data_IF_006823862719
#
_entry.id   IF_006823862719
#
_cell.length_a   1.000
_cell.length_b   1.000
_cell.length_c   1.000
_cell.angle_alpha   90.00
_cell.angle_beta   90.00
_cell.angle_gamma   90.00
#
_symmetry.space_group_name_H-M   'P 1'
#
loop_
_entity.id
_entity.type
_entity.pdbx_description
1 polymer ?
#
# COMPACT_ATOMS: atom_id res chain seq x y z
N UNK A 1 -35.08 -57.74 4.21
CA UNK A 1 -34.71 -56.39 4.13
C UNK A 1 -33.91 -56.02 5.15
N UNK A 2 -32.75 -56.01 5.01
CA UNK A 2 -32.02 -55.02 6.08
C UNK A 2 -30.38 -54.76 5.51
N UNK A 3 -30.54 -53.35 4.79
CA UNK A 3 -29.08 -52.87 4.32
C UNK A 3 -28.25 -52.53 5.44
N UNK A 4 -27.60 -52.68 5.59
CA UNK A 4 -26.37 -51.85 6.54
C UNK A 4 -25.59 -50.89 6.52
N UNK A 5 -26.16 -49.40 6.44
CA UNK A 5 -25.32 -48.51 6.12
C UNK A 5 -23.98 -48.70 6.63
N UNK A 6 -22.48 -48.86 6.07
CA UNK A 6 -21.24 -48.28 6.50
C UNK A 6 -21.18 -46.86 6.11
N UNK A 7 -21.16 -46.03 7.20
CA UNK A 7 -20.11 -44.91 7.30
C UNK A 7 -19.00 -44.93 6.88
N UNK A 8 -18.56 -44.57 6.03
CA UNK A 8 -17.34 -44.26 5.91
C UNK A 8 -16.67 -42.84 6.80
N UNK A 9 -16.16 -42.83 7.34
CA UNK A 9 -15.37 -41.91 8.40
C UNK A 9 -14.17 -41.19 7.33
N UNK A 10 -14.26 -39.63 7.11
CA UNK A 10 -12.88 -39.05 6.53
C UNK A 10 -11.70 -38.75 7.10
N UNK A 11 -11.27 -39.28 6.47
CA UNK A 11 -9.58 -39.02 6.94
C UNK A 11 -9.39 -37.33 7.47
N UNK A 12 -9.91 -36.46 7.31
CA UNK A 12 -9.58 -35.14 7.75
C UNK A 12 -9.63 -34.68 9.09
N UNK A 13 -10.35 -35.77 10.05
CA UNK A 13 -10.98 -35.58 11.49
C UNK A 13 -9.21 -36.06 12.64
N UNK A 14 -8.35 -36.22 11.89
CA UNK A 14 -7.48 -36.87 13.10
C UNK A 14 -6.54 -35.45 13.85
N UNK A 15 -6.94 -34.40 13.70
CA UNK A 15 -6.10 -33.14 14.29
C UNK A 15 -6.93 -32.38 15.11
N UNK A 16 -7.72 -32.96 15.71
CA UNK A 16 -8.47 -32.28 17.34
C UNK A 16 -8.65 -33.24 18.59
N UNK A 17 -8.05 -33.93 18.06
CA UNK A 17 -7.42 -34.45 20.14
C UNK A 17 -6.26 -35.14 20.53
N UNK A 18 -5.06 -34.17 20.50
CA UNK A 18 -3.95 -34.40 21.52
C UNK A 18 -4.19 -32.77 22.44
N UNK A 19 -4.86 -32.98 23.04
CA UNK A 19 -4.72 -31.77 24.30
C UNK A 19 -3.99 -32.68 25.39
N UNK A 20 -2.76 -32.68 25.10
CA UNK A 20 -1.82 -33.41 25.55
C UNK A 20 -0.45 -32.55 26.24
N UNK A 21 -0.45 -32.00 27.32
CA UNK A 21 0.70 -31.38 27.64
C UNK A 21 2.25 -31.36 27.19
N UNK A 22 2.36 -30.95 26.36
CA UNK A 22 3.37 -30.56 25.86
C UNK A 22 4.13 -29.28 26.40
N UNK A 23 4.66 -29.54 28.03
CA UNK A 23 5.85 -28.28 28.73
C UNK A 23 6.92 -27.92 27.75
N UNK A 24 6.65 -27.04 27.22
CA UNK A 24 7.27 -25.81 26.31
C UNK A 24 8.53 -26.31 26.70
N UNK A 25 9.96 -26.38 26.35
CA UNK A 25 11.25 -26.57 26.94
C UNK A 25 11.38 -24.64 27.66
N UNK A 26 11.89 -24.67 28.65
CA UNK A 26 12.15 -23.27 29.11
C UNK A 26 13.27 -22.40 27.93
N UNK A 27 12.15 -22.17 26.88
CA UNK A 27 13.56 -21.01 26.17
C UNK A 27 14.15 -20.11 27.04
N UNK A 28 15.23 -20.92 27.41
CA UNK A 28 16.88 -20.14 27.37
C UNK A 28 16.64 -18.63 26.76
N UNK A 29 15.75 -17.80 26.85
CA UNK A 29 15.99 -16.24 26.16
C UNK A 29 17.13 -15.68 26.52
N UNK A 30 18.20 -16.31 25.68
CA UNK A 30 19.55 -15.39 25.66
C UNK A 30 19.16 -14.10 25.28
N UNK A 31 19.71 -12.76 26.16
CA UNK A 31 19.76 -11.87 25.93
C UNK A 31 20.72 -11.74 24.97
N UNK A 32 19.99 -11.77 23.32
CA UNK A 32 21.08 -11.27 22.63
C UNK A 32 21.17 -9.34 23.04
N UNK A 33 22.63 -9.00 23.65
CA UNK A 33 22.78 -7.80 23.32
C UNK A 33 22.26 -6.79 22.53
N UNK A 34 21.15 -6.08 22.56
CA UNK A 34 20.68 -5.12 22.03
C UNK A 34 21.55 -4.31 21.84
N UNK A 35 22.61 -4.46 20.82
CA UNK A 35 23.24 -3.10 20.70
C UNK A 35 22.26 -2.22 20.25
N UNK A 36 21.85 -1.21 20.50
CA UNK A 36 21.41 0.13 20.13
C UNK A 36 21.93 0.62 18.96
N UNK A 37 21.40 0.64 17.69
CA UNK A 37 21.81 1.56 16.52
C UNK A 37 22.22 2.83 16.40
N UNK A 38 23.55 3.00 16.19
CA UNK A 38 24.02 4.73 16.13
C UNK A 38 23.07 5.66 16.32
N UNK A 39 22.73 6.63 16.87
CA UNK A 39 21.93 8.00 16.65
C UNK A 39 22.67 8.79 15.45
N UNK A 40 22.01 8.59 14.01
CA UNK A 40 22.53 9.58 13.35
C UNK A 40 21.68 10.60 13.75
N UNK A 41 22.33 11.41 13.35
CA UNK A 41 21.93 13.29 13.21
C UNK A 41 22.63 13.97 11.97
N UNK A 42 21.57 14.55 11.77
CA UNK A 42 21.67 15.76 10.60
C UNK A 42 22.58 17.14 11.06
N UNK A 43 23.91 17.37 10.23
CA UNK A 43 24.56 18.48 10.79
C UNK A 43 24.26 19.42 9.66
N UNK A 44 24.35 20.85 9.75
CA UNK A 44 24.61 21.47 8.42
C UNK A 44 25.85 21.95 8.70
N UNK A 45 26.17 22.74 7.29
CA UNK A 45 27.61 23.48 7.64
C UNK A 45 27.46 24.51 8.55
N UNK A 46 28.74 25.47 8.96
CA UNK A 46 28.82 26.09 10.28
C UNK A 46 28.08 27.42 9.90
N UNK A 47 27.67 27.68 9.03
CA UNK A 47 26.94 29.02 8.50
C UNK A 47 25.85 29.00 7.17
N UNK A 48 24.64 28.79 7.86
CA UNK A 48 23.12 28.92 6.86
C UNK A 48 22.43 29.35 7.40
N UNK A 49 21.83 30.65 7.16
CA UNK A 49 20.46 31.58 7.79
C UNK A 49 19.31 30.37 7.32
N UNK A 50 18.89 30.06 8.46
CA UNK A 50 17.39 29.70 8.23
C UNK A 50 16.62 30.43 8.32
N UNK A 51 16.09 31.20 6.93
CA UNK A 51 14.74 31.51 6.73
C UNK A 51 13.51 30.75 7.16
N UNK A 52 13.19 30.65 8.67
CA UNK A 52 11.71 30.23 8.51
C UNK A 52 10.56 31.17 7.97
N UNK A 53 9.87 30.52 6.56
CA UNK A 53 8.88 30.97 6.02
C UNK A 53 8.05 30.88 6.53
N UNK A 54 7.30 31.65 7.05
CA UNK A 54 5.74 31.93 7.88
C UNK A 54 5.18 31.57 5.87
N UNK A 55 4.70 30.40 6.14
CA UNK A 55 3.29 29.50 5.41
C UNK A 55 2.15 30.42 6.11
N UNK A 56 1.59 31.94 6.45
CA UNK A 56 0.38 31.81 7.07
C UNK A 56 -0.88 31.37 5.98
N UNK A 57 -0.86 30.18 5.33
CA UNK A 57 -2.11 29.87 5.04
C UNK A 57 -3.47 30.05 5.54
N UNK A 58 -3.53 31.18 6.80
CA UNK A 58 -4.41 31.27 7.34
C UNK A 58 -4.71 32.86 6.86
N UNK A 59 -4.18 33.58 6.19
CA UNK A 59 -4.81 34.86 5.12
C UNK A 59 -6.23 34.08 4.26
N UNK A 60 -6.81 34.61 4.63
CA UNK A 60 -8.50 34.66 4.13
C UNK A 60 -8.57 34.75 2.65
N UNK A 61 -8.52 33.87 1.51
CA UNK A 61 -8.52 33.70 0.61
C UNK A 61 -9.55 34.80 0.35
N UNK A 62 -9.33 35.73 -0.42
CA UNK A 62 -10.25 36.78 -1.14
C UNK A 62 -11.47 36.30 -1.87
N UNK A 63 -12.44 37.45 -1.68
CA UNK A 63 -13.39 36.70 -2.63
C UNK A 63 -13.40 36.05 -4.35
N UNK A 64 -12.89 36.57 -4.99
CA UNK A 64 -12.45 36.40 -6.43
C UNK A 64 -11.70 35.18 -6.40
N UNK A 65 -10.78 35.05 -5.17
CA UNK A 65 -10.05 33.51 -5.22
C UNK A 65 -11.37 32.31 -5.01
N UNK A 66 -12.07 32.45 -4.03
CA UNK A 66 -12.60 32.02 -3.85
C UNK A 66 -14.04 31.30 -5.05
N UNK A 67 -13.96 32.41 -5.83
CA UNK A 67 -15.23 31.60 -6.88
C UNK A 67 -14.06 31.34 -8.24
N UNK A 68 -13.06 31.56 -8.12
CA UNK A 68 -12.27 31.02 -9.30
C UNK A 68 -11.76 29.45 -8.69
N UNK A 69 -12.03 28.66 -7.29
CA UNK A 69 -12.01 27.52 -7.20
C UNK A 69 -12.52 26.01 -7.68
N UNK A 70 -12.08 25.12 -8.62
CA UNK A 70 -12.88 24.43 -9.71
C UNK A 70 -14.08 23.22 -8.42
N UNK A 71 -13.96 23.42 -7.26
CA UNK A 71 -15.30 23.11 -6.72
C UNK A 71 -15.26 23.98 -5.28
N UNK A 72 -16.79 23.86 -4.84
CA UNK A 72 -17.63 24.33 -3.42
C UNK A 72 -16.50 23.53 -2.28
N UNK A 73 -16.79 24.35 -1.40
CA UNK A 73 -16.42 23.94 -0.15
C UNK A 73 -17.23 22.58 0.11
N UNK A 74 -18.92 22.68 -0.03
CA UNK A 74 -19.46 21.49 0.01
C UNK A 74 -19.18 20.10 -1.04
N UNK A 75 -18.78 20.14 -1.86
CA UNK A 75 -18.60 19.61 -2.51
C UNK A 75 -16.82 19.31 -2.35
N UNK A 76 -15.68 19.73 -1.53
CA UNK A 76 -14.81 19.55 -1.08
C UNK A 76 -15.00 18.67 0.41
N UNK A 77 -15.95 18.80 0.69
CA UNK A 77 -16.16 18.12 2.08
C UNK A 77 -16.98 16.62 2.05
N UNK A 78 -17.81 16.71 0.42
CA UNK A 78 -17.98 15.18 -0.19
C UNK A 78 -17.36 14.32 -0.78
N UNK A 79 -15.92 15.26 -1.71
CA UNK A 79 -15.14 13.99 -2.10
C UNK A 79 -14.21 13.41 -0.78
N UNK A 80 -13.79 14.50 0.40
CA UNK A 80 -13.25 13.75 1.50
C UNK A 80 -13.77 12.93 2.19
N UNK A 81 -15.17 12.62 2.27
CA UNK A 81 -15.97 11.98 2.62
C UNK A 81 -16.26 10.48 2.33
N UNK A 82 -16.08 10.70 0.47
CA UNK A 82 -15.83 9.45 -0.19
C UNK A 82 -14.63 8.90 0.04
N UNK A 83 -13.41 9.81 -0.21
CA UNK A 83 -12.03 9.25 0.08
C UNK A 83 -12.22 8.62 1.42
N UNK A 84 -12.45 8.72 2.41
CA UNK A 84 -12.12 8.50 3.79
C UNK A 84 -13.34 6.74 4.20
N UNK A 85 -14.36 6.76 3.22
CA UNK A 85 -15.07 5.92 3.19
C UNK A 85 -14.40 4.53 2.43
N UNK A 86 -13.92 5.16 1.02
CA UNK A 86 -13.08 4.31 0.30
C UNK A 86 -11.75 3.61 1.19
N UNK A 87 -11.24 4.18 1.99
CA UNK A 87 -9.75 4.21 2.80
C UNK A 87 -10.57 2.52 4.13
N UNK A 88 -11.48 3.44 4.41
CA UNK A 88 -12.40 2.55 5.40
C UNK A 88 -12.51 0.49 5.37
N UNK A 89 -13.05 0.83 4.13
CA UNK A 89 -13.04 -0.45 3.34
C UNK A 89 -12.12 -1.26 2.68
N UNK A 90 -10.91 -0.42 2.82
CA UNK A 90 -9.68 -0.91 1.80
C UNK A 90 -9.01 -1.55 3.23
N UNK A 91 -8.78 -0.74 4.07
CA UNK A 91 -8.21 -1.29 6.01
C UNK A 91 -9.28 -2.76 6.21
N UNK A 92 -10.73 -2.63 6.23
CA UNK A 92 -11.34 -3.42 6.66
C UNK A 92 -11.11 -4.69 5.74
N UNK A 93 -10.66 -4.96 4.18
CA UNK A 93 -10.62 -6.07 2.92
C UNK A 93 -8.74 -6.45 4.14
N UNK A 94 -8.16 -5.48 4.13
CA UNK A 94 -6.65 -5.99 4.56
C UNK A 94 -6.82 -6.92 5.65
N UNK A 95 -7.55 -6.14 7.04
CA UNK A 95 -7.65 -7.08 7.88
C UNK A 95 -8.01 -8.73 8.10
N UNK A 96 -8.96 -8.59 6.83
CA UNK A 96 -9.98 -10.27 6.87
C UNK A 96 -9.35 -10.76 5.65
N UNK A 97 -7.77 -10.24 5.30
CA UNK A 97 -7.21 -10.89 4.00
C UNK A 97 -7.89 -11.22 3.13
N UNK A 98 -9.07 -10.67 2.66
CA UNK A 98 -9.62 -10.60 1.68
C UNK A 98 -9.27 -9.49 0.39
N UNK A 99 -9.45 -10.25 -0.96
CA UNK A 99 -9.17 -9.59 -1.89
C UNK A 99 -10.26 -8.29 -2.05
N UNK A 100 -9.74 -6.97 -2.25
CA UNK A 100 -10.56 -5.87 -2.30
C UNK A 100 -11.53 -6.03 -3.56
N UNK A 101 -11.42 -6.85 -4.96
CA UNK A 101 -12.15 -6.69 -5.96
C UNK A 101 -13.59 -7.16 -5.49
N UNK A 102 -13.71 -8.55 -4.67
CA UNK A 102 -15.12 -8.86 -4.66
C UNK A 102 -15.81 -7.94 -3.60
N UNK A 103 -15.54 -6.43 -2.99
CA UNK A 103 -16.35 -5.94 -2.59
C UNK A 103 -16.35 -4.72 -3.38
N UNK A 104 -15.34 -4.42 -4.24
CA UNK A 104 -15.13 -3.15 -5.68
C UNK A 104 -15.96 -3.12 -6.99
N UNK A 105 -16.23 -4.57 -6.70
CA UNK A 105 -16.96 -4.78 -8.27
C UNK A 105 -18.35 -4.78 -8.23
N UNK A 106 -19.13 -4.76 -6.90
CA UNK A 106 -20.13 -4.82 -6.41
C UNK A 106 -20.89 -3.54 -5.69
N UNK A 107 -19.87 -2.31 -5.48
CA UNK A 107 -20.67 -1.03 -5.46
C UNK A 107 -19.93 -0.22 -6.58
N UNK A 108 -20.79 0.45 -7.28
CA UNK A 108 -20.66 1.45 -8.27
C UNK A 108 -18.89 1.61 -8.93
N UNK A 109 -18.59 2.33 -9.93
CA UNK A 109 -17.82 2.86 -10.44
C UNK A 109 -17.20 4.06 -9.96
N UNK A 110 -17.63 4.56 -8.90
CA UNK A 110 -17.35 5.47 -8.29
C UNK A 110 -16.04 5.80 -6.68
N UNK A 111 -15.50 4.10 -6.50
CA UNK A 111 -14.73 3.95 -5.35
C UNK A 111 -13.14 3.75 -6.37
N UNK A 112 -12.42 5.25 -6.32
CA UNK A 112 -11.18 5.24 -6.39
C UNK A 112 -10.11 4.60 -5.32
N UNK A 113 -9.55 3.98 -5.57
CA UNK A 113 -8.66 3.27 -4.56
C UNK A 113 -7.36 3.98 -4.90
N UNK A 114 -7.08 4.40 -5.97
CA UNK A 114 -5.55 4.97 -6.39
C UNK A 114 -5.27 6.60 -5.75
N UNK A 115 -4.42 6.22 -4.94
CA UNK A 115 -3.62 7.46 -4.20
C UNK A 115 -4.08 7.71 -2.99
N UNK A 116 -4.88 6.33 -2.65
CA UNK A 116 -5.49 6.21 -1.00
C UNK A 116 -4.51 4.88 -0.54
N UNK A 117 -3.66 4.54 -0.90
CA UNK A 117 -3.24 2.81 -0.55
C UNK A 117 -2.61 3.71 0.38
N UNK A 118 -1.57 4.79 0.36
CA UNK A 118 -0.91 5.27 1.81
C UNK A 118 -1.60 6.38 2.81
N UNK A 119 -2.91 6.23 2.49
CA UNK A 119 -4.02 6.50 3.78
C UNK A 119 -4.13 5.13 4.46
N UNK A 120 -4.15 3.91 4.30
CA UNK A 120 -4.64 2.75 4.91
C UNK A 120 -3.13 2.86 6.02
N UNK A 121 -3.66 2.28 7.25
CA UNK A 121 -2.66 2.21 8.37
C UNK A 121 -1.15 1.31 7.80
N UNK A 122 -1.39 0.64 7.00
CA UNK A 122 -0.44 -0.66 6.42
C UNK A 122 0.46 0.22 5.61
N UNK A 123 -0.38 0.92 4.13
CA UNK A 123 0.61 1.73 3.63
C UNK A 123 1.59 3.13 4.21
N UNK A 124 0.44 3.39 5.18
CA UNK A 124 0.87 4.73 5.66
C UNK A 124 2.55 4.25 6.55
N UNK A 125 2.73 3.01 7.02
CA UNK A 125 3.55 2.39 8.12
C UNK A 125 4.83 1.93 6.81
N UNK A 126 4.67 1.36 5.52
CA UNK A 126 5.18 1.34 4.54
C UNK A 126 5.80 2.27 4.06
N UNK A 127 5.41 3.22 3.76
CA UNK A 127 5.97 4.78 3.56
C UNK A 127 6.73 5.54 4.26
N UNK A 128 6.11 5.08 5.27
CA UNK A 128 7.26 5.74 6.89
C UNK A 128 8.63 5.13 6.62
N UNK A 129 8.76 3.91 6.59
CA UNK A 129 9.25 2.81 6.79
C UNK A 129 10.43 3.32 5.42
N UNK A 130 9.83 3.12 4.01
CA UNK A 130 11.05 3.41 3.20
C UNK A 130 11.53 4.94 2.99
N UNK A 131 10.90 5.63 3.59
CA UNK A 131 11.77 7.24 3.75
C UNK A 131 12.39 7.14 4.96
N UNK A 132 12.28 6.81 5.66
CA UNK A 132 13.32 6.53 7.05
C UNK A 132 14.46 5.47 6.31
N UNK A 133 14.28 4.57 5.58
CA UNK A 133 15.17 4.07 5.15
C UNK A 133 16.29 4.49 4.18
N UNK A 134 15.40 5.04 3.16
CA UNK A 134 15.84 5.79 2.82
C UNK A 134 17.17 7.28 3.51
N UNK A 135 16.43 7.87 4.33
CA UNK A 135 17.37 8.97 5.14
C UNK A 135 18.65 8.11 6.23
N UNK A 136 18.08 7.10 6.70
CA UNK A 136 19.23 6.31 7.19
C UNK A 136 20.59 6.06 6.56
N UNK A 137 19.90 5.21 5.08
CA UNK A 137 21.15 5.19 3.59
C UNK A 137 21.77 6.05 3.58
N UNK A 138 21.49 7.08 3.06
CA UNK A 138 21.75 8.51 2.77
C UNK A 138 22.72 8.92 4.01
N UNK A 139 22.87 9.20 5.35
CA UNK A 139 23.14 9.60 6.96
C UNK A 139 24.49 8.63 6.97
N UNK A 140 24.07 7.12 6.68
CA UNK A 140 25.64 6.36 6.78
C UNK A 140 26.36 6.24 5.91
N UNK A 141 25.94 7.04 4.33
CA UNK A 141 27.23 7.36 3.70
C UNK A 141 28.24 8.12 4.01
N UNK A 142 27.19 9.54 4.44
CA UNK A 142 28.03 11.12 4.66
C UNK A 142 28.76 10.74 6.23
N UNK A 143 28.06 9.61 6.73
CA UNK A 143 29.23 9.36 8.32
C UNK A 143 30.28 8.57 7.73
N UNK A 144 30.12 7.80 6.97
CA UNK A 144 31.15 7.20 5.85
C UNK A 144 32.46 8.01 5.27
N UNK A 145 31.72 9.30 4.55
CA UNK A 145 32.46 10.16 3.69
C UNK A 145 33.37 10.77 4.89
N UNK A 146 32.63 11.53 5.88
CA UNK A 146 33.59 12.02 6.83
C UNK A 146 34.83 11.11 7.47
N UNK A 147 34.67 9.80 7.57
CA UNK A 147 35.80 9.01 8.54
C UNK A 147 36.53 8.77 7.40
N UNK A 148 36.40 8.54 6.12
CA UNK A 148 37.92 8.46 5.10
C UNK A 148 38.03 9.83 4.70
N UNK A 149 37.84 10.77 5.37
CA UNK A 149 38.15 12.35 5.07
C UNK A 149 37.68 12.96 3.26
N UNK A 150 36.88 12.26 3.11
CA UNK A 150 36.31 12.43 1.89
C UNK A 150 34.86 13.39 1.75
N UNK A 151 34.98 14.63 2.10
CA UNK A 151 33.99 15.33 2.43
C UNK A 151 32.95 15.65 1.18
N UNK A 152 31.70 15.64 0.87
CA UNK A 152 30.85 15.97 0.40
C UNK A 152 30.87 15.33 -1.68
N UNK A 153 31.19 14.56 -1.59
CA UNK A 153 30.50 13.22 -2.81
C UNK A 153 29.26 13.29 -2.92
N UNK A 154 28.52 14.51 -3.80
CA UNK A 154 27.11 14.34 -3.83
C UNK A 154 26.44 13.25 -4.86
N UNK A 155 27.44 12.78 -5.60
CA UNK A 155 26.89 11.47 -6.93
C UNK A 155 26.61 10.78 -6.19
N UNK A 156 27.38 9.84 -4.96
CA UNK A 156 27.63 8.89 -4.23
C UNK A 156 26.26 9.18 -3.39
N UNK A 157 26.10 10.16 -2.77
CA UNK A 157 25.09 10.18 -2.20
C UNK A 157 23.73 10.02 -2.84
N UNK A 158 23.49 10.46 -3.86
CA UNK A 158 22.49 10.81 -5.12
C UNK A 158 22.19 9.12 -5.70
N UNK A 159 23.74 8.37 -6.02
CA UNK A 159 23.66 7.26 -6.23
C UNK A 159 22.44 5.80 -5.05
N UNK A 160 22.96 6.31 -3.45
CA UNK A 160 22.49 5.35 -2.60
C UNK A 160 21.54 5.73 -2.03
N UNK A 161 20.67 6.93 -2.36
CA UNK A 161 19.05 7.15 -2.34
C UNK A 161 18.33 6.67 -3.26
N UNK A 162 18.74 6.75 -4.60
CA UNK A 162 18.44 6.04 -6.01
C UNK A 162 18.40 4.52 -5.43
N UNK A 163 19.08 4.29 -5.09
CA UNK A 163 19.51 2.26 -4.84
C UNK A 163 18.49 2.30 -3.73
N UNK A 164 18.29 2.81 -2.67
CA UNK A 164 17.41 2.61 -1.40
C UNK A 164 15.88 2.96 -1.83
N UNK A 165 15.66 3.60 -2.81
CA UNK A 165 14.41 4.18 -3.08
C UNK A 165 14.12 2.97 -4.43
N UNK A 166 14.96 2.34 -4.84
CA UNK A 166 14.26 1.61 -5.94
C UNK A 166 13.67 0.59 -6.04
N UNK A 167 13.06 0.38 -5.10
CA UNK A 167 11.96 -0.66 -4.62
C UNK A 167 10.66 -0.11 -5.15
N UNK A 168 10.47 1.16 -4.59
CA UNK A 168 9.14 1.69 -4.77
C UNK A 168 9.07 2.43 -6.04
N UNK A 169 9.80 2.63 -6.86
CA UNK A 169 10.20 2.79 -8.44
C UNK A 169 9.49 1.68 -9.11
N UNK A 170 10.11 0.55 -8.37
CA UNK A 170 9.54 -0.91 -9.23
C UNK A 170 8.19 -0.79 -8.78
N UNK A 171 7.66 -0.68 -7.84
CA UNK A 171 5.72 -0.86 -7.38
C UNK A 171 5.69 -0.05 -8.06
N UNK A 172 5.84 1.30 -8.58
CA UNK A 172 5.06 2.19 -9.14
C UNK A 172 4.69 1.78 -10.79
N UNK A 173 5.90 1.31 -11.22
CA UNK A 173 6.15 0.97 -12.48
C UNK A 173 5.39 -0.50 -12.51
N UNK A 174 5.29 -1.83 -11.60
CA UNK A 174 4.67 -2.50 -11.45
C UNK A 174 2.78 -2.15 -11.25
N UNK A 175 2.73 -1.49 -10.50
CA UNK A 175 0.96 -0.61 -10.50
C UNK A 175 0.65 0.00 -11.95
N UNK A 176 1.44 0.88 -12.33
CA UNK A 176 1.09 1.41 -13.77
C UNK A 176 0.69 0.99 -14.74
N UNK A 177 1.86 -0.81 -15.01
CA UNK A 177 1.14 -1.97 -15.82
C UNK A 177 -0.16 -2.13 -15.87
N UNK A 178 -0.56 -2.75 -14.71
CA UNK A 178 -1.27 -3.38 -14.14
C UNK A 178 -2.90 -2.30 -14.29
N UNK A 179 -2.55 -0.99 -14.56
CA UNK A 179 -3.42 -0.05 -14.61
C UNK A 179 -4.11 0.01 -16.14
N UNK A 180 -2.60 0.07 -16.93
CA UNK A 180 -2.33 0.02 -18.34
C UNK A 180 -3.26 -1.40 -18.79
N UNK A 181 -3.32 -2.22 -18.50
CA UNK A 181 -4.09 -3.91 -18.70
C UNK A 181 -5.34 -3.42 -18.57
N UNK A 182 -5.66 -3.14 -17.07
CA UNK A 182 -6.99 -3.04 -16.93
C UNK A 182 -7.87 -2.16 -17.68
N UNK A 183 -7.14 -1.07 -18.27
CA UNK A 183 -7.69 -0.24 -18.89
C UNK A 183 -8.04 -0.76 -20.49
N UNK A 184 -7.11 -1.45 -21.04
CA UNK A 184 -6.88 -2.50 -22.21
C UNK A 184 -8.14 -3.43 -22.25
N UNK A 185 -8.16 -4.26 -21.36
CA UNK A 185 -9.32 -5.09 -20.80
C UNK A 185 -10.49 -4.97 -21.04
N UNK A 186 -10.93 -3.09 -20.27
CA UNK A 186 -12.13 -2.78 -20.48
C UNK A 186 -12.72 -2.25 -22.01
N UNK A 187 -11.34 -1.74 -22.77
CA UNK A 187 -11.71 -1.47 -24.16
C UNK A 187 -11.93 -3.31 -24.50
N UNK A 188 -11.29 -3.73 -24.71
CA UNK A 188 -11.83 -5.47 -25.20
C UNK A 188 -13.32 -5.08 -25.04
N UNK A 189 -13.80 -6.01 -23.76
CA UNK A 189 -14.80 -5.79 -23.31
C UNK A 189 -15.82 -4.58 -23.98
N UNK A 190 -15.52 -3.80 -24.08
CA UNK A 190 -16.51 -2.39 -24.86
C UNK A 190 -16.41 -2.91 -26.94
N UNK A 191 -15.65 -3.25 -27.27
CA UNK A 191 -15.05 -3.66 -28.41
C UNK A 191 -15.63 -5.09 -28.95
N UNK A 192 -16.02 -5.83 -28.25
CA UNK A 192 -16.34 -7.41 -28.26
C UNK A 192 -18.01 -7.27 -28.35
N UNK A 193 -18.64 -7.58 -29.87
CA UNK A 193 -20.08 -7.36 -29.70
C UNK A 193 -20.91 -8.16 -29.14
N UNK A 194 -21.59 -7.96 -27.63
CA UNK A 194 -22.40 -8.96 -27.29
C UNK A 194 -23.41 -9.60 -28.35
N UNK A 195 -22.79 -10.66 -28.43
CA UNK A 195 -23.77 -11.04 -29.91
C UNK A 195 -25.15 -11.65 -29.39
N UNK A 196 -26.28 -10.79 -28.74
CA UNK A 196 -27.22 -11.23 -27.97
C UNK A 196 -27.75 -13.09 -28.16
N UNK A 197 -28.10 -13.54 -27.21
CA UNK A 197 -28.02 -15.19 -27.27
C UNK A 197 -28.66 -15.69 -27.73
N UNK A 198 -29.76 -14.84 -28.08
CA UNK A 198 -31.18 -15.03 -29.12
C UNK A 198 -31.10 -15.40 -30.35
N UNK A 199 -29.90 -15.80 -30.66
CA UNK A 199 -29.31 -16.21 -32.53
C UNK A 199 -28.97 -17.76 -31.78
N UNK A 200 -28.50 -18.10 -31.36
CA UNK A 200 -28.12 -19.74 -30.88
C UNK A 200 -29.25 -20.06 -31.81
N UNK A 201 -29.02 -21.11 -33.21
CA UNK A 201 -29.63 -21.74 -33.86
C UNK A 201 -29.84 -23.36 -32.50
N UNK A 202 -31.18 -23.43 -32.34
CA UNK A 202 -31.54 -24.80 -31.67
C UNK A 202 -31.43 -25.89 -32.92
N UNK A 203 -29.96 -26.41 -32.91
CA UNK A 203 -29.60 -27.88 -33.28
C UNK A 203 -30.80 -29.13 -33.07
N UNK A 204 -31.91 -29.13 -33.15
CA UNK A 204 -32.81 -30.01 -33.16
C UNK A 204 -32.30 -31.36 -34.42
N UNK A 205 -31.67 -32.06 -33.06
CA UNK A 205 -30.88 -33.40 -33.16
C UNK A 205 -32.37 -34.27 -33.77
N UNK A 206 -32.51 -34.48 -34.98
CA UNK A 206 -33.38 -35.80 -35.68
C UNK A 206 -33.08 -37.05 -35.52
#
# INVERSE_FOLDING_TARGET
MRRDLVRKESPDDCWRRRKGLFLSPPRKTQRLIQISPPQLRVRFAQDFALTQVHTDYSMPLYEEEQVSFWYTKQEYALMKRSSSFTVRLMTEVQQRGASPSKYLEQEDEEMCTRGLEAKTRSGARKRRQNIVTAIDAVLMEQERQRQVGSNNDIYNLAHIYKDATANCSMDAWLAAQKDAKAVEDDFVKLLSPTIPVSQRPTHTHL
#
